data_IF_240226881395
#
_entry.id   IF_240226881395
#
_cell.length_a   1.000
_cell.length_b   1.000
_cell.length_c   1.000
_cell.angle_alpha   90.00
_cell.angle_beta   90.00
_cell.angle_gamma   90.00
#
_symmetry.space_group_name_H-M   'P 1'
#
loop_
_entity.id
_entity.type
_entity.pdbx_description
1 polymer ?
#
# COMPACT_ATOMS: atom_id res chain seq x y z
N UNK A 1 -15.24 12.61 -0.25
CA UNK A 1 -15.58 11.31 -1.14
C UNK A 1 -17.44 11.68 -1.38
N UNK A 2 -17.98 11.60 -2.67
CA UNK A 2 -19.32 11.59 -2.41
C UNK A 2 -20.01 10.75 -2.16
N UNK A 3 -21.61 10.62 -1.77
CA UNK A 3 -22.11 9.51 -1.36
C UNK A 3 -22.91 8.40 -2.34
N UNK A 4 -23.21 9.33 -3.74
CA UNK A 4 -23.47 9.07 -4.71
C UNK A 4 -22.72 9.47 -5.77
N UNK A 5 -21.48 8.56 -6.21
CA UNK A 5 -21.15 9.07 -7.84
C UNK A 5 -21.69 8.75 -8.47
N UNK A 6 -22.82 8.23 -8.83
CA UNK A 6 -23.60 7.79 -10.43
C UNK A 6 -24.44 9.37 -10.45
N UNK A 7 -24.83 9.66 -9.55
CA UNK A 7 -26.15 10.99 -9.47
C UNK A 7 -25.17 11.81 -9.68
N UNK A 8 -23.50 12.05 -8.89
CA UNK A 8 -22.81 13.05 -8.84
C UNK A 8 -22.00 13.24 -10.30
N UNK A 9 -21.91 12.11 -11.28
CA UNK A 9 -21.09 12.37 -12.02
C UNK A 9 -21.84 10.94 -13.37
N UNK A 10 -23.59 11.78 -13.94
CA UNK A 10 -24.10 11.53 -14.38
C UNK A 10 -23.56 10.69 -16.23
N UNK A 11 -22.67 11.53 -16.48
CA UNK A 11 -21.77 11.09 -17.60
C UNK A 11 -20.68 10.03 -17.44
N UNK A 12 -20.14 9.67 -16.42
CA UNK A 12 -19.23 8.46 -15.67
C UNK A 12 -20.37 7.34 -15.84
N UNK A 13 -21.83 7.04 -15.34
CA UNK A 13 -22.70 6.53 -15.12
C UNK A 13 -23.15 5.71 -16.32
N UNK A 14 -22.98 6.88 -17.48
CA UNK A 14 -24.12 6.77 -18.94
C UNK A 14 -22.90 5.47 -19.57
N UNK A 15 -21.73 6.33 -19.46
CA UNK A 15 -20.45 5.57 -20.13
C UNK A 15 -20.27 4.06 -19.93
N UNK A 16 -20.52 3.64 -18.26
CA UNK A 16 -20.46 2.98 -17.54
C UNK A 16 -21.52 1.64 -18.39
N UNK A 17 -22.92 2.51 -18.27
CA UNK A 17 -23.83 1.44 -18.72
C UNK A 17 -23.86 0.96 -20.44
N UNK A 18 -23.30 1.96 -21.26
CA UNK A 18 -22.99 1.79 -22.68
C UNK A 18 -21.94 0.84 -23.00
N UNK A 19 -20.87 1.01 -21.83
CA UNK A 19 -19.69 -0.32 -22.23
C UNK A 19 -19.75 -1.39 -21.63
N UNK A 20 -20.34 -1.44 -20.25
CA UNK A 20 -20.62 -3.08 -19.75
C UNK A 20 -22.24 -3.18 -19.15
N UNK A 21 -23.38 -2.71 -20.11
CA UNK A 21 -24.60 -3.48 -20.44
C UNK A 21 -25.18 -2.25 -18.96
N UNK A 22 -26.51 -2.66 -19.15
CA UNK A 22 -27.81 -1.52 -18.12
C UNK A 22 -27.34 -1.32 -16.99
N UNK A 23 -26.66 -2.57 -15.67
CA UNK A 23 -26.43 -2.33 -14.43
C UNK A 23 -25.56 -2.43 -14.30
N UNK A 24 -24.14 -1.74 -15.32
CA UNK A 24 -23.07 -1.20 -14.73
C UNK A 24 -23.28 0.27 -14.02
N UNK A 25 -22.08 0.22 -13.06
CA UNK A 25 -21.82 1.76 -12.01
C UNK A 25 -20.55 2.01 -12.60
N UNK A 26 -20.62 3.30 -12.02
CA UNK A 26 -19.25 4.30 -12.13
C UNK A 26 -17.64 3.30 -11.63
N UNK A 27 -18.16 2.48 -10.49
CA UNK A 27 -16.94 1.41 -10.03
C UNK A 27 -16.96 0.34 -11.21
N UNK A 28 -17.95 0.00 -11.54
CA UNK A 28 -17.49 -0.95 -12.87
C UNK A 28 -16.42 -0.44 -14.22
N UNK A 29 -17.15 1.03 -14.43
CA UNK A 29 -16.13 1.76 -15.27
C UNK A 29 -14.86 1.70 -14.72
N UNK A 30 -14.31 2.21 -13.44
CA UNK A 30 -13.20 2.09 -12.86
C UNK A 30 -12.65 1.09 -13.16
N UNK A 31 -12.83 0.07 -12.68
CA UNK A 31 -12.28 -1.26 -12.86
C UNK A 31 -11.70 -1.84 -13.96
N UNK A 32 -12.73 -1.36 -14.76
CA UNK A 32 -12.63 -1.58 -16.38
C UNK A 32 -11.54 -1.02 -16.61
N UNK A 33 -11.24 0.35 -16.57
CA UNK A 33 -10.20 1.42 -17.17
C UNK A 33 -8.81 0.96 -16.31
N UNK A 34 -8.80 0.29 -14.96
CA UNK A 34 -7.72 0.05 -14.17
C UNK A 34 -7.40 -1.63 -15.05
N UNK A 35 -8.57 -2.38 -15.47
CA UNK A 35 -7.78 -3.48 -16.65
C UNK A 35 -7.28 -3.11 -17.66
N UNK A 36 -7.79 -2.23 -18.43
CA UNK A 36 -7.23 -1.48 -19.51
C UNK A 36 -5.91 -0.91 -19.64
N UNK A 37 -5.63 -0.44 -18.56
CA UNK A 37 -3.93 0.06 -17.74
C UNK A 37 -3.14 -1.34 -17.50
N UNK A 38 -3.68 -2.27 -17.41
CA UNK A 38 -3.19 -3.34 -17.20
C UNK A 38 -2.70 -4.06 -18.35
N UNK A 39 -3.83 -4.19 -19.56
CA UNK A 39 -3.23 -4.69 -20.74
C UNK A 39 -2.42 -3.91 -21.37
N UNK A 40 -2.26 -2.89 -21.12
CA UNK A 40 -1.48 -2.15 -22.08
C UNK A 40 0.08 -2.75 -20.93
N UNK A 41 0.52 -2.53 -19.73
CA UNK A 41 1.46 -2.99 -19.59
C UNK A 41 2.03 -4.54 -19.81
N UNK A 42 1.11 -5.04 -19.72
CA UNK A 42 1.52 -6.58 -20.44
C UNK A 42 1.83 -6.59 -21.73
N UNK A 43 1.64 -5.40 -22.49
CA UNK A 43 2.02 -5.58 -23.73
C UNK A 43 3.61 -5.09 -24.21
N UNK A 44 3.59 -4.76 -22.91
CA UNK A 44 5.60 -4.16 -22.34
C UNK A 44 6.02 -5.62 -21.35
N UNK A 45 5.62 -6.17 -21.41
CA UNK A 45 5.81 -7.57 -20.71
C UNK A 45 6.35 -7.07 -18.98
N UNK A 46 5.44 -5.92 -18.58
CA UNK A 46 5.47 -5.28 -16.94
C UNK A 46 4.44 -5.87 -16.41
N UNK A 47 4.28 -6.74 -15.01
CA UNK A 47 3.18 -6.36 -13.87
C UNK A 47 3.10 -5.31 -13.41
N UNK A 48 1.42 -5.37 -13.91
CA UNK A 48 0.74 -3.79 -12.76
C UNK A 48 0.11 -3.94 -11.77
N UNK A 49 0.69 -2.94 -11.24
CA UNK A 49 0.50 -3.13 -9.22
C UNK A 49 -0.21 -1.50 -9.22
N UNK A 50 -1.43 -1.74 -8.14
CA UNK A 50 -2.37 -0.67 -8.13
C UNK A 50 -2.84 -0.47 -6.05
N UNK A 51 -2.76 0.33 -5.92
CA UNK A 51 -3.10 0.46 -4.77
C UNK A 51 -4.68 0.18 -4.09
N UNK A 52 -4.57 -0.44 -3.25
CA UNK A 52 -5.67 -1.28 -2.69
C UNK A 52 -7.19 -0.26 -2.64
N UNK A 53 -7.35 0.82 -2.11
CA UNK A 53 -8.20 1.48 -2.47
C UNK A 53 -8.75 1.77 -3.52
N UNK A 54 -8.05 1.60 -4.70
CA UNK A 54 -8.64 1.04 -6.18
C UNK A 54 -9.54 0.11 -6.62
N UNK A 55 -9.64 -0.51 -5.45
CA UNK A 55 -10.03 -1.93 -6.08
C UNK A 55 -11.99 -2.40 -5.39
N UNK A 56 -12.47 -1.59 -6.11
CA UNK A 56 -13.84 -1.15 -5.23
C UNK A 56 -14.95 -2.61 -5.25
N UNK A 57 -15.48 -2.56 -4.02
CA UNK A 57 -16.27 -3.40 -3.61
C UNK A 57 -17.65 -3.77 -4.74
N UNK A 58 -18.58 -1.92 -4.85
CA UNK A 58 -19.02 -1.74 -5.60
C UNK A 58 -19.32 -2.19 -6.76
N UNK A 59 -18.18 -2.79 -7.59
CA UNK A 59 -18.08 -3.11 -8.99
C UNK A 59 -18.61 -4.39 -8.66
N UNK A 60 -19.87 -4.56 -9.66
CA UNK A 60 -20.76 -6.32 -9.81
C UNK A 60 -20.65 -7.08 -11.16
N UNK A 61 -20.47 -5.90 -12.07
CA UNK A 61 -20.27 -6.78 -13.38
C UNK A 61 -18.69 -6.77 -13.76
N UNK A 62 -17.92 -5.93 -13.52
CA UNK A 62 -16.43 -6.00 -14.40
C UNK A 62 -15.52 -6.14 -12.82
N UNK A 63 -14.63 -7.06 -12.65
CA UNK A 63 -13.85 -7.65 -12.06
C UNK A 63 -12.77 -7.17 -12.44
N UNK A 64 -11.27 -6.84 -11.50
CA UNK A 64 -10.00 -6.54 -11.42
C UNK A 64 -9.71 -8.04 -11.98
N UNK A 65 -8.30 -7.49 -13.19
CA UNK A 65 -7.77 -8.59 -13.33
C UNK A 65 -6.38 -9.39 -11.85
N UNK A 66 -6.75 -10.56 -12.37
CA UNK A 66 -6.47 -11.16 -11.22
C UNK A 66 -4.42 -11.27 -11.00
N UNK A 67 -4.14 -11.12 -11.90
CA UNK A 67 -2.26 -10.70 -11.67
C UNK A 67 -2.33 -9.44 -11.81
N UNK A 68 -3.21 -8.29 -11.19
CA UNK A 68 -2.58 -7.40 -10.97
C UNK A 68 -2.33 -7.16 -9.50
N UNK A 69 -1.21 -6.79 -9.24
CA UNK A 69 -0.74 -6.94 -7.85
C UNK A 69 -0.99 -5.80 -6.78
N UNK A 70 -1.45 -6.06 -5.29
CA UNK A 70 -1.80 -5.51 -4.84
C UNK A 70 -0.77 -4.15 -4.01
N UNK A 71 -0.66 -2.84 -4.01
CA UNK A 71 0.31 -1.64 -3.24
C UNK A 71 -1.06 -1.57 -1.66
N UNK A 72 -0.81 -2.60 -0.92
CA UNK A 72 -1.62 -2.02 0.25
C UNK A 72 -1.02 -1.42 1.44
N UNK A 73 -1.60 -0.20 1.56
CA UNK A 73 -1.16 1.21 2.27
C UNK A 73 -1.73 1.23 3.64
N UNK A 74 -3.34 1.78 3.38
CA UNK A 74 -3.94 2.03 4.29
C UNK A 74 -5.43 0.92 4.40
N UNK A 75 -6.53 1.09 4.94
CA UNK A 75 -7.59 0.63 5.09
C UNK A 75 -8.24 1.55 6.31
N UNK A 76 -8.08 2.72 6.27
CA UNK A 76 -8.78 3.58 7.07
C UNK A 76 -10.47 4.40 6.74
N UNK A 77 -10.06 4.36 5.07
CA UNK A 77 -11.27 4.44 4.16
C UNK A 77 -12.43 3.59 4.71
N UNK A 78 -13.72 4.39 4.35
CA UNK A 78 -14.98 3.62 4.31
C UNK A 78 -15.17 2.50 3.51
N UNK A 79 -15.49 1.52 4.09
CA UNK A 79 -15.38 0.10 2.81
C UNK A 79 -13.95 -0.32 2.64
N UNK A 80 -12.81 -0.15 3.05
CA UNK A 80 -11.94 -0.91 3.04
C UNK A 80 -11.74 -2.36 3.26
N UNK A 81 -11.01 -2.88 2.43
CA UNK A 81 -11.18 -4.44 2.38
C UNK A 81 -9.48 -4.56 3.48
N UNK A 82 -9.73 -5.68 4.19
CA UNK A 82 -8.73 -5.99 4.65
C UNK A 82 -7.21 -6.79 4.40
N UNK A 83 -6.79 -7.15 4.51
CA UNK A 83 -5.36 -7.74 3.72
C UNK A 83 -5.80 -8.92 3.40
N UNK A 84 -6.13 -9.80 4.12
CA UNK A 84 -6.25 -10.82 4.85
C UNK A 84 -7.73 -11.01 3.14
N UNK A 85 -8.61 -10.21 2.80
CA UNK A 85 -9.79 -10.19 1.45
C UNK A 85 -8.60 -10.27 0.13
N UNK A 86 -7.48 -9.50 0.10
CA UNK A 86 -6.83 -9.47 -0.81
C UNK A 86 -5.87 -11.24 -1.32
N UNK A 87 -5.50 -11.46 -0.15
CA UNK A 87 -4.94 -12.67 0.14
C UNK A 87 -5.19 -13.78 -0.47
N UNK A 88 -6.44 -14.35 0.33
CA UNK A 88 -7.88 -15.45 -0.10
C UNK A 88 -8.30 -15.44 -1.08
N UNK A 89 -8.28 -13.93 -2.00
CA UNK A 89 -8.53 -13.99 -3.24
C UNK A 89 -7.56 -14.02 -4.13
N UNK A 90 -6.21 -14.52 -3.66
CA UNK A 90 -5.24 -15.23 -4.60
C UNK A 90 -3.96 -14.35 -5.10
N UNK A 91 -4.31 -12.95 -4.71
CA UNK A 91 -3.49 -11.91 -5.05
C UNK A 91 -1.77 -11.53 -4.49
N UNK A 92 -1.44 -11.43 -5.43
CA UNK A 92 -0.06 -11.12 -4.72
C UNK A 92 -0.31 -9.44 -4.18
N UNK A 93 0.68 -8.67 -2.84
CA UNK A 93 0.41 -8.03 -2.26
C UNK A 93 1.89 -7.18 -1.90
N UNK A 94 1.92 -5.96 -2.16
CA UNK A 94 3.37 -4.94 -1.49
C UNK A 94 2.93 -4.53 -0.33
N UNK A 95 3.11 -4.57 0.46
CA UNK A 95 3.58 -3.86 1.92
C UNK A 95 3.46 -2.61 2.08
N UNK A 96 2.77 -1.50 2.35
CA UNK A 96 3.40 0.03 2.18
C UNK A 96 2.41 0.63 3.53
N UNK A 97 2.05 -0.44 4.36
CA UNK A 97 1.59 0.00 6.05
C UNK A 97 1.58 1.01 6.25
N UNK A 98 0.95 2.43 6.08
CA UNK A 98 1.10 3.33 6.52
C UNK A 98 0.96 3.80 7.81
N UNK A 99 1.07 2.70 9.05
CA UNK A 99 1.33 3.12 10.58
C UNK A 99 3.09 3.19 10.41
N UNK A 100 3.76 2.08 9.74
CA UNK A 100 5.22 1.70 10.40
C UNK A 100 6.14 2.67 9.15
N UNK A 101 5.49 2.41 7.79
CA UNK A 101 6.81 3.32 6.50
C UNK A 101 5.73 3.95 5.76
N UNK A 102 4.74 4.87 6.12
CA UNK A 102 4.94 6.07 5.29
C UNK A 102 5.52 7.36 6.28
N UNK A 103 6.42 7.92 5.70
CA UNK A 103 7.07 9.20 6.26
C UNK A 103 6.05 10.74 5.62
N UNK A 104 5.38 10.60 5.74
CA UNK A 104 4.64 12.28 5.35
C UNK A 104 5.22 13.76 5.56
N UNK A 105 5.28 14.83 4.62
CA UNK A 105 5.86 15.81 4.99
C UNK A 105 4.80 16.63 5.67
N UNK A 106 5.39 17.10 7.17
CA UNK A 106 4.71 18.29 7.41
C UNK A 106 3.29 17.09 8.88
N UNK A 107 3.02 15.98 8.28
CA UNK A 107 2.20 14.70 9.10
C UNK A 107 0.76 15.37 9.27
N UNK A 108 0.33 16.05 8.37
CA UNK A 108 -1.29 16.41 7.91
C UNK A 108 -2.04 14.87 8.40
N UNK A 109 -3.47 14.88 8.88
CA UNK A 109 -4.16 14.02 9.33
C UNK A 109 -3.88 13.14 9.86
N UNK A 110 -3.40 13.39 11.45
CA UNK A 110 -2.57 12.48 12.43
C UNK A 110 -1.55 11.58 11.78
N UNK A 111 -1.14 11.66 10.83
CA UNK A 111 0.45 11.03 10.33
C UNK A 111 1.42 11.10 11.30
N UNK A 112 2.03 10.32 11.74
CA UNK A 112 3.41 10.52 12.75
C UNK A 112 4.62 9.40 11.83
N UNK A 113 5.68 10.37 12.34
CA UNK A 113 7.62 9.74 11.32
C UNK A 113 7.33 8.65 12.21
N UNK A 114 7.71 7.54 11.04
CA UNK A 114 8.12 6.04 11.35
C UNK A 114 9.68 6.26 12.01
N UNK A 115 9.86 5.47 13.09
CA UNK A 115 10.75 5.65 13.65
C UNK A 115 11.09 4.15 13.45
N UNK A 116 12.66 3.94 13.30
CA UNK A 116 13.38 3.19 13.46
C UNK A 116 13.20 1.70 14.43
N UNK A 117 13.20 2.42 15.55
CA UNK A 117 13.06 1.80 16.86
C UNK A 117 11.11 0.95 16.77
N UNK A 118 10.57 1.47 16.61
CA UNK A 118 8.92 1.15 16.24
C UNK A 118 9.29 -0.25 14.76
N UNK A 119 9.82 0.02 14.05
CA UNK A 119 9.81 -0.76 13.06
C UNK A 119 10.63 -2.25 13.25
N UNK A 120 11.86 -1.83 13.97
CA UNK A 120 12.41 -2.96 14.51
C UNK A 120 12.02 -3.86 15.22
N UNK A 121 11.36 -3.25 16.37
CA UNK A 121 10.65 -4.15 17.52
C UNK A 121 9.39 -4.41 17.16
N UNK A 122 8.58 -3.84 16.59
CA UNK A 122 7.15 -4.27 16.20
C UNK A 122 6.31 -4.69 14.81
N UNK A 123 7.29 -4.36 14.14
CA UNK A 123 7.00 -4.35 12.45
C UNK A 123 7.20 -5.82 11.78
N UNK A 124 7.12 -6.51 10.88
CA UNK A 124 7.37 -7.75 9.85
C UNK A 124 6.56 -7.22 8.98
N UNK A 125 7.21 -8.46 7.84
CA UNK A 125 6.22 -8.08 6.36
C UNK A 125 4.45 -8.74 6.77
N UNK A 126 4.37 -9.81 7.40
CA UNK A 126 3.05 -9.59 7.62
C UNK A 126 2.23 -8.69 8.31
N UNK A 127 2.75 -7.52 9.40
CA UNK A 127 1.73 -6.41 9.58
C UNK A 127 1.57 -5.29 7.97
N UNK A 128 0.40 -5.82 7.41
CA UNK A 128 0.23 -5.46 6.37
C UNK A 128 -0.72 -4.12 6.58
N UNK A 129 -1.34 -3.86 7.46
CA UNK A 129 -2.27 -2.99 8.02
C UNK A 129 -2.32 -2.68 9.45
N UNK A 130 -2.08 -1.19 10.02
CA UNK A 130 -1.88 -1.20 11.46
C UNK A 130 -1.04 -1.96 12.05
N UNK A 131 -0.72 -2.68 13.25
CA UNK A 131 -0.35 -3.34 14.00
C UNK A 131 -0.05 -4.51 13.98
N UNK A 132 -1.21 -5.32 13.81
CA UNK A 132 -1.83 -6.75 13.37
C UNK A 132 -1.20 -7.66 12.11
N UNK A 133 -0.15 -8.33 12.76
CA UNK A 133 0.09 -9.54 11.33
C UNK A 133 -1.01 -10.53 10.68
N UNK A 134 -0.94 -10.36 9.92
CA UNK A 134 -1.54 -11.30 8.83
C UNK A 134 -1.66 -12.78 9.29
N UNK A 135 -2.09 -14.34 9.01
CA UNK A 135 -1.45 -15.33 9.13
C UNK A 135 -0.28 -15.88 8.64
N UNK A 136 0.71 -16.43 8.81
CA UNK A 136 2.21 -17.45 8.15
C UNK A 136 1.35 -17.60 6.47
N UNK A 137 -0.13 -18.41 6.98
CA UNK A 137 0.06 -19.03 4.98
C UNK A 137 0.22 -17.84 3.94
N UNK A 138 -0.12 -16.88 4.40
CA UNK A 138 0.20 -15.84 3.48
C UNK A 138 1.71 -15.15 2.71
N UNK A 139 2.77 -15.86 3.59
CA UNK A 139 3.93 -15.15 3.57
C UNK A 139 5.01 -15.20 2.11
N UNK A 140 4.21 -16.56 1.21
CA UNK A 140 4.92 -16.31 -0.19
C UNK A 140 4.01 -15.51 -1.31
N UNK A 141 2.70 -14.95 -0.87
CA UNK A 141 1.94 -13.64 -1.48
C UNK A 141 2.43 -12.52 -0.79
N UNK A 142 3.12 -12.32 -0.32
CA UNK A 142 3.51 -10.94 0.37
C UNK A 142 5.14 -10.78 -0.25
N UNK A 143 4.72 -10.05 -0.88
CA UNK A 143 6.26 -9.75 -1.98
C UNK A 143 7.51 -8.81 -1.54
N UNK A 144 7.24 -8.73 -0.08
CA UNK A 144 8.25 -7.37 0.62
C UNK A 144 7.54 -6.08 0.71
N UNK A 145 8.12 -4.99 1.78
CA UNK A 145 7.66 -3.94 1.71
C UNK A 145 8.19 -2.63 1.43
N UNK A 146 7.47 -1.56 1.16
CA UNK A 146 8.25 0.05 0.52
C UNK A 146 7.99 0.96 1.38
N UNK A 147 8.69 1.76 1.92
CA UNK A 147 8.82 2.63 2.22
C UNK A 147 8.91 3.83 1.70
N UNK A 148 7.51 4.66 2.02
CA UNK A 148 7.09 6.06 1.27
C UNK A 148 7.16 6.95 1.55
N UNK A 149 7.97 7.91 0.84
CA UNK A 149 7.72 9.10 1.46
C UNK A 149 7.15 10.44 0.73
N UNK A 150 6.03 11.23 1.13
CA UNK A 150 5.34 11.78 0.77
C UNK A 150 5.19 13.46 0.89
N UNK A 151 5.36 13.99 -0.04
CA UNK A 151 5.61 15.65 0.39
C UNK A 151 4.66 16.41 0.05
N UNK A 152 3.34 15.73 1.05
CA UNK A 152 2.02 16.77 1.27
C UNK A 152 1.95 18.07 1.46
N UNK A 153 3.46 18.38 2.10
CA UNK A 153 3.76 19.85 2.70
C UNK A 153 4.83 19.70 2.94
N UNK A 154 5.64 19.82 1.37
CA UNK A 154 7.24 19.71 0.83
C UNK A 154 8.04 21.01 1.59
N UNK A 155 7.25 22.51 2.00
CA UNK A 155 7.96 22.78 2.49
C UNK A 155 8.60 22.77 3.84
N UNK A 156 7.59 21.65 4.50
CA UNK A 156 8.09 21.17 6.01
C UNK A 156 9.42 20.90 6.26
N UNK A 157 10.11 20.21 5.43
CA UNK A 157 11.56 19.90 5.12
C UNK A 157 12.74 19.79 4.07
N UNK A 158 13.35 20.53 4.17
CA UNK A 158 14.58 20.12 3.00
C UNK A 158 15.52 18.71 2.87
N UNK A 159 15.55 18.40 1.59
CA UNK A 159 16.02 16.98 1.20
C UNK A 159 17.07 16.38 2.14
N UNK A 160 17.91 17.38 2.74
CA UNK A 160 18.46 16.86 3.60
C UNK A 160 18.20 15.98 5.63
N UNK A 161 16.87 16.88 5.65
CA UNK A 161 16.18 16.59 6.44
C UNK A 161 15.47 15.33 6.50
N UNK A 162 14.67 15.15 5.47
CA UNK A 162 14.31 13.49 4.83
C UNK A 162 15.20 12.44 4.41
N UNK A 163 16.66 13.06 4.21
CA UNK A 163 17.72 11.58 4.26
C UNK A 163 18.14 11.38 6.03
N UNK A 164 17.65 12.54 6.30
CA UNK A 164 18.68 12.19 7.87
C UNK A 164 17.12 11.93 8.36
N UNK A 165 15.89 12.00 8.50
CA UNK A 165 14.87 11.26 9.26
C UNK A 165 14.31 10.10 8.75
N UNK A 166 14.79 9.60 7.73
CA UNK A 166 14.20 8.23 7.17
C UNK A 166 15.50 7.31 7.31
N UNK A 167 16.92 7.84 7.37
CA UNK A 167 18.03 6.85 7.50
C UNK A 167 17.47 5.32 8.87
N UNK A 168 17.24 5.83 9.90
CA UNK A 168 17.19 4.40 10.75
C UNK A 168 15.82 3.84 10.62
N UNK A 169 14.61 4.52 9.88
CA UNK A 169 13.67 3.34 9.52
C UNK A 169 13.79 2.75 8.70
N UNK A 170 14.61 2.99 7.46
CA UNK A 170 14.96 2.24 6.35
C UNK A 170 15.88 1.21 6.66
N UNK A 171 16.89 1.15 7.11
CA UNK A 171 17.66 0.08 8.33
C UNK A 171 17.25 -0.73 8.69
N UNK A 172 16.34 -0.20 9.50
CA UNK A 172 15.73 -1.24 10.56
C UNK A 172 14.14 -1.97 9.23
N UNK A 173 13.88 -0.87 8.68
CA UNK A 173 13.00 -1.82 7.45
C UNK A 173 13.93 -3.32 6.82
N UNK A 174 14.98 -2.74 6.12
CA UNK A 174 15.74 -3.85 5.62
C UNK A 174 15.99 -4.81 6.52
N UNK A 175 16.28 -4.74 7.71
CA UNK A 175 16.98 -5.62 8.31
C UNK A 175 15.51 -6.71 9.09
N UNK A 176 14.39 -6.27 8.56
CA UNK A 176 13.19 -7.51 8.81
C UNK A 176 12.67 -7.76 7.33
N UNK A 177 13.07 -7.52 6.13
CA UNK A 177 13.34 -7.80 5.07
C UNK A 177 13.93 -8.69 4.31
N UNK A 178 15.13 -8.63 5.16
CA UNK A 178 16.17 -9.41 4.52
C UNK A 178 16.20 -11.06 5.03
N UNK A 179 15.98 -11.02 6.49
CA UNK A 179 16.52 -12.03 7.02
C UNK A 179 14.85 -12.63 7.99
N UNK A 180 14.28 -13.63 7.90
CA UNK A 180 13.14 -13.83 8.54
C UNK A 180 12.95 -13.65 9.74
N UNK A 181 14.06 -13.88 10.21
CA UNK A 181 14.74 -14.56 11.87
C UNK A 181 14.23 -13.53 12.62
N UNK A 182 14.06 -13.46 13.53
CA UNK A 182 14.09 -12.42 14.71
C UNK A 182 15.28 -12.26 15.04
N UNK A 183 16.05 -10.86 14.78
CA UNK A 183 17.64 -10.14 15.32
C UNK A 183 17.55 -10.13 16.17
N UNK A 184 18.64 -10.53 16.73
CA UNK A 184 19.45 -10.73 18.10
C UNK A 184 20.15 -9.31 18.86
N UNK A 185 20.40 -8.35 18.36
CA UNK A 185 20.31 -7.63 18.65
C UNK A 185 18.96 -6.69 19.26
N UNK A 186 19.74 -6.16 20.88
CA UNK A 186 18.96 -5.10 20.67
C UNK A 186 18.78 -4.11 20.32
N UNK A 187 18.27 -3.16 20.16
CA UNK A 187 17.91 -1.66 19.48
C UNK A 187 19.10 -0.64 19.60
N UNK A 188 19.17 -0.77 20.80
CA UNK A 188 20.71 -0.02 20.91
C UNK A 188 21.80 -0.36 20.19
N UNK A 189 22.18 -1.61 20.09
CA UNK A 189 23.21 -2.45 19.85
C UNK A 189 22.78 -2.14 17.88
N UNK A 190 21.72 -2.55 17.29
CA UNK A 190 21.80 -1.81 15.87
C UNK A 190 21.57 -0.99 15.48
N UNK A 191 21.58 -0.03 16.23
CA UNK A 191 21.81 1.68 15.63
C UNK A 191 23.32 2.14 15.68
N UNK A 192 23.57 0.92 17.22
CA UNK A 192 24.82 1.54 17.05
C UNK A 192 25.90 0.99 15.87
N UNK A 193 25.96 -0.03 15.23
CA UNK A 193 26.05 -0.88 13.92
C UNK A 193 25.66 -0.23 13.33
N UNK A 194 24.60 0.30 13.04
CA UNK A 194 24.45 1.02 12.34
C UNK A 194 24.63 2.34 11.63
N UNK A 195 25.49 3.35 13.01
CA UNK A 195 26.47 4.40 12.90
C UNK A 195 27.82 3.84 12.50
N UNK A 196 28.00 2.92 12.78
CA UNK A 196 29.49 2.23 12.24
C UNK A 196 30.14 1.97 10.94
N UNK A 197 28.49 1.31 10.62
CA UNK A 197 28.58 1.22 8.82
C UNK A 197 28.22 2.13 8.02
N UNK A 198 28.10 3.77 8.30
CA UNK A 198 27.45 4.45 7.39
C UNK A 198 26.06 5.09 7.85
#
# INVERSE_FOLDING_TARGET
>A
MVSDPSASYPQLAAAARNKYGANATVADLTTGWLNGRADNMRAHHRTMRAWNDGFYRSAGTVRPAKDIQVAYWTGKEIGARQPAEYLSAGRKLINYNDEYLYYVLGQPQTFVYPTGQRIYQQWTPRVVRGSTAVPARYDAQILGGVFAVWCDLAASQTQDQVAAGIRMPLRAMTQKLWDPRTPTLSWTEFRALARQLG
#
